data_IF_945978310501
#
_entry.id   IF_945978310501
#
_cell.length_a   1.000
_cell.length_b   1.000
_cell.length_c   1.000
_cell.angle_alpha   90.00
_cell.angle_beta   90.00
_cell.angle_gamma   90.00
#
_symmetry.space_group_name_H-M   'P 1'
#
loop_
_entity.id
_entity.type
_entity.pdbx_description
1 polymer ?
#
# COMPACT_ATOMS: atom_id res chain seq x y z
N UNK A 1 8.79 0.77 -15.10
CA UNK A 1 7.61 -0.37 -15.78
C UNK A 1 6.69 0.17 -15.17
N UNK A 2 5.46 1.00 -15.43
CA UNK A 2 4.28 1.17 -14.80
C UNK A 2 3.67 -0.74 -15.10
N UNK A 3 2.54 -0.37 -14.24
CA UNK A 3 1.97 -1.20 -14.24
C UNK A 3 1.19 -1.95 -15.58
N UNK A 4 0.38 -0.60 -16.05
CA UNK A 4 0.10 -1.02 -17.79
C UNK A 4 0.73 -1.63 -18.87
N UNK A 5 2.16 -0.89 -18.70
CA UNK A 5 2.95 -1.36 -19.49
C UNK A 5 3.87 -3.04 -19.24
N UNK A 6 4.13 -3.52 -17.82
CA UNK A 6 3.79 -4.98 -17.51
C UNK A 6 3.17 -5.72 -17.78
N UNK A 7 1.85 -5.18 -17.70
CA UNK A 7 -0.04 -5.94 -18.17
C UNK A 7 0.21 -6.41 -19.78
N UNK A 8 0.86 -5.45 -20.41
CA UNK A 8 1.35 -5.05 -22.16
C UNK A 8 1.72 -6.26 -22.42
N UNK A 9 3.08 -6.41 -21.91
CA UNK A 9 4.61 -7.05 -22.23
C UNK A 9 4.03 -8.21 -22.05
N UNK A 10 2.91 -9.05 -20.48
CA UNK A 10 2.71 -10.30 -20.80
C UNK A 10 1.43 -10.63 -21.43
N UNK A 11 0.84 -10.02 -21.97
CA UNK A 11 -0.57 -9.95 -22.50
C UNK A 11 -0.42 -10.57 -24.52
N UNK A 12 0.68 -9.26 -24.75
CA UNK A 12 1.64 -10.17 -26.38
C UNK A 12 2.33 -11.27 -26.17
N UNK A 13 3.23 -11.52 -24.69
CA UNK A 13 3.79 -12.76 -25.01
C UNK A 13 2.68 -13.72 -24.73
N UNK A 14 1.71 -13.89 -24.09
CA UNK A 14 0.98 -14.76 -24.26
C UNK A 14 0.02 -15.18 -25.19
N UNK A 15 -0.56 -14.35 -26.50
CA UNK A 15 -0.72 -14.42 -27.19
C UNK A 15 0.05 -14.76 -28.52
N UNK A 16 1.15 -14.79 -28.29
CA UNK A 16 2.01 -15.64 -29.58
C UNK A 16 2.67 -17.10 -28.97
N UNK A 17 1.77 -17.40 -27.79
CA UNK A 17 2.65 -18.79 -27.35
C UNK A 17 1.41 -20.01 -28.11
N UNK A 18 1.97 -21.04 -28.12
CA UNK A 18 0.57 -22.00 -28.37
C UNK A 18 -0.10 -22.28 -27.19
N UNK A 19 -0.90 -22.99 -27.19
CA UNK A 19 -1.93 -23.12 -26.01
C UNK A 19 -1.34 -24.03 -24.85
N UNK A 20 -0.73 -25.06 -24.87
CA UNK A 20 0.02 -25.13 -24.21
C UNK A 20 1.30 -24.91 -23.06
N UNK A 21 1.27 -23.60 -24.00
CA UNK A 21 2.49 -23.03 -23.12
C UNK A 21 2.12 -21.48 -23.22
N UNK A 22 0.91 -21.52 -23.17
CA UNK A 22 0.04 -20.48 -22.44
C UNK A 22 -0.41 -21.23 -21.22
N UNK A 23 -0.78 -21.78 -20.95
CA UNK A 23 -1.24 -22.64 -19.81
C UNK A 23 0.44 -22.69 -19.11
N UNK A 24 1.38 -23.49 -19.48
CA UNK A 24 2.94 -23.16 -18.78
C UNK A 24 2.88 -22.27 -18.58
N UNK A 25 3.13 -21.01 -19.35
CA UNK A 25 3.19 -19.29 -18.93
C UNK A 25 2.51 -19.42 -17.60
N UNK A 26 1.66 -19.03 -17.56
CA UNK A 26 0.51 -18.66 -16.53
C UNK A 26 0.69 -19.58 -15.61
N UNK A 27 0.96 -20.94 -15.52
CA UNK A 27 1.43 -21.36 -13.87
C UNK A 27 2.90 -21.15 -13.56
N UNK A 28 3.47 -20.91 -14.26
CA UNK A 28 4.83 -20.31 -14.18
C UNK A 28 5.00 -18.90 -13.18
N UNK A 29 3.94 -17.94 -13.63
CA UNK A 29 3.94 -16.73 -13.33
C UNK A 29 2.75 -16.69 -11.98
N UNK A 30 1.87 -17.67 -11.75
CA UNK A 30 1.44 -17.74 -10.54
C UNK A 30 2.22 -18.81 -9.27
N UNK A 31 3.24 -19.33 -9.67
CA UNK A 31 4.14 -20.22 -9.03
C UNK A 31 5.22 -19.22 -8.25
N UNK A 32 5.87 -18.27 -9.46
CA UNK A 32 6.60 -17.08 -8.94
C UNK A 32 6.16 -15.96 -7.98
N UNK A 33 4.36 -15.73 -8.28
CA UNK A 33 3.98 -14.67 -7.46
C UNK A 33 3.43 -15.40 -6.09
N UNK A 34 3.46 -16.65 -6.04
CA UNK A 34 3.27 -17.53 -4.82
C UNK A 34 4.13 -17.52 -3.86
N UNK A 35 5.96 -18.14 -4.53
CA UNK A 35 6.89 -17.86 -4.27
C UNK A 35 7.82 -17.02 -3.63
N UNK A 36 6.82 -15.43 -4.34
CA UNK A 36 7.50 -14.10 -4.39
C UNK A 36 6.88 -13.71 -2.53
N UNK A 37 5.43 -14.19 -2.60
CA UNK A 37 4.82 -13.96 -1.22
C UNK A 37 5.60 -14.81 0.38
N UNK A 38 5.82 -16.21 -0.04
CA UNK A 38 6.44 -16.83 0.90
C UNK A 38 8.13 -16.22 1.40
N UNK A 39 8.94 -15.98 0.23
CA UNK A 39 9.65 -15.85 0.12
C UNK A 39 10.13 -14.17 1.05
N UNK A 40 9.15 -13.11 1.02
CA UNK A 40 9.16 -12.14 1.62
C UNK A 40 8.84 -12.17 3.08
N UNK A 41 7.61 -12.96 3.52
CA UNK A 41 7.59 -12.98 4.92
C UNK A 41 8.55 -13.87 5.29
N UNK A 42 9.48 -14.83 4.77
CA UNK A 42 10.65 -15.46 5.61
C UNK A 42 11.64 -14.67 5.39
N UNK A 43 11.94 -14.04 4.52
CA UNK A 43 12.87 -12.92 4.75
C UNK A 43 12.98 -12.11 5.53
N UNK A 44 11.95 -11.23 5.84
CA UNK A 44 11.55 -10.56 6.77
C UNK A 44 12.07 -11.02 8.42
N UNK A 45 11.05 -12.06 8.31
CA UNK A 45 11.52 -12.95 9.77
C UNK A 45 12.79 -13.20 10.02
N UNK A 46 13.48 -13.96 9.50
CA UNK A 46 14.80 -14.48 9.44
C UNK A 46 16.06 -12.71 9.54
N UNK A 47 15.61 -11.72 8.83
CA UNK A 47 16.73 -11.12 9.08
C UNK A 47 16.10 -10.46 10.59
N UNK A 48 14.98 -10.31 11.24
CA UNK A 48 14.61 -9.35 12.32
C UNK A 48 15.14 -10.52 13.40
N UNK A 49 14.97 -12.03 13.51
CA UNK A 49 15.49 -12.90 14.31
C UNK A 49 16.84 -12.73 14.29
N UNK A 50 17.17 -11.72 13.36
CA UNK A 50 19.28 -11.54 13.60
C UNK A 50 19.45 -10.43 15.09
N UNK A 51 18.67 -9.47 15.27
CA UNK A 51 18.78 -8.56 15.83
C UNK A 51 18.09 -8.70 17.13
N UNK A 52 19.39 -8.68 18.04
CA UNK A 52 18.85 -8.95 19.42
C UNK A 52 17.54 -8.49 19.86
N UNK A 53 17.23 -7.61 19.72
CA UNK A 53 16.22 -6.61 19.95
C UNK A 53 14.48 -7.24 19.58
N UNK A 54 14.82 -8.32 19.44
CA UNK A 54 12.95 -9.02 18.80
C UNK A 54 13.19 -10.18 19.86
N UNK A 55 12.77 -10.41 20.69
CA UNK A 55 12.21 -11.46 21.42
C UNK A 55 11.32 -12.51 20.35
N UNK A 56 11.61 -13.61 20.58
CA UNK A 56 10.47 -14.45 20.02
C UNK A 56 9.32 -14.71 20.21
N UNK A 57 8.90 -13.78 21.15
CA UNK A 57 6.91 -14.12 21.24
C UNK A 57 6.77 -12.34 20.74
N UNK A 58 8.22 -11.57 20.28
CA UNK A 58 7.34 -10.47 19.06
C UNK A 58 7.80 -10.60 17.87
N UNK A 59 8.72 -11.98 17.62
CA UNK A 59 8.55 -12.56 16.44
C UNK A 59 7.43 -12.64 16.05
N UNK A 60 6.61 -13.82 16.86
CA UNK A 60 5.98 -14.85 16.54
C UNK A 60 4.49 -13.72 16.38
N UNK A 61 3.80 -12.52 17.16
CA UNK A 61 3.37 -11.65 16.55
C UNK A 61 4.00 -11.24 15.54
N UNK A 62 4.66 -10.69 15.48
CA UNK A 62 4.65 -9.57 14.14
C UNK A 62 4.75 -11.07 12.84
N UNK A 63 4.50 -12.21 12.79
CA UNK A 63 4.33 -13.30 11.84
C UNK A 63 3.35 -13.49 11.91
N UNK A 64 2.07 -13.31 12.86
CA UNK A 64 0.85 -13.50 12.50
C UNK A 64 0.39 -12.40 11.95
N UNK A 65 0.82 -11.04 12.98
CA UNK A 65 0.43 -9.84 11.37
C UNK A 65 0.63 -9.65 10.29
N UNK A 66 1.95 -10.33 9.92
CA UNK A 66 2.35 -10.21 8.55
C UNK A 66 0.86 -11.41 8.08
N UNK A 67 0.97 -12.37 8.27
CA UNK A 67 -0.05 -13.09 7.09
C UNK A 67 -1.32 -12.96 7.46
N UNK A 68 -2.03 -12.54 8.91
CA UNK A 68 -3.14 -11.33 8.40
C UNK A 68 -3.21 -10.30 7.75
N UNK A 69 -2.07 -9.50 7.19
CA UNK A 69 -2.36 -8.91 6.70
C UNK A 69 -2.26 -9.45 5.17
N UNK A 70 -1.62 -10.49 4.81
CA UNK A 70 -1.79 -11.20 3.49
C UNK A 70 -2.88 -11.84 3.28
N UNK A 71 -3.30 -12.33 3.96
CA UNK A 71 -4.98 -12.95 3.82
C UNK A 71 -6.34 -11.66 4.03
N UNK A 72 -6.03 -10.73 4.38
CA UNK A 72 -7.08 -9.19 4.67
C UNK A 72 -7.25 -9.23 3.23
N UNK A 73 -8.62 -9.56 2.78
CA UNK A 73 -9.41 -8.92 2.04
C UNK A 73 -10.40 -7.61 2.13
N UNK A 74 -9.93 -6.37 1.51
CA UNK A 74 -10.69 -5.36 1.28
C UNK A 74 -11.89 -4.95 1.57
N UNK A 75 -12.44 -4.65 2.38
CA UNK A 75 -14.03 -4.28 1.08
C UNK A 75 -14.13 -2.66 1.05
N UNK A 76 -14.97 -2.30 -0.30
CA UNK A 76 -14.75 -1.11 -0.39
C UNK A 76 -15.76 -0.30 0.26
N UNK A 77 -14.91 0.87 0.65
CA UNK A 77 -15.52 2.05 1.75
C UNK A 77 -16.48 3.07 0.90
N UNK A 78 -17.68 3.51 1.50
CA UNK A 78 -18.59 4.16 0.52
C UNK A 78 -18.84 5.69 1.04
N UNK A 79 -17.79 5.92 2.58
CA UNK A 79 -17.35 7.58 2.55
C UNK A 79 -15.72 7.90 1.95
N UNK A 80 -16.03 9.37 2.26
CA UNK A 80 -15.21 10.19 1.81
C UNK A 80 -13.54 9.97 2.35
N UNK A 81 -12.31 9.52 1.67
CA UNK A 81 -11.54 9.83 2.92
C UNK A 81 -10.54 10.84 2.70
N UNK A 82 -9.58 11.29 3.45
CA UNK A 82 -9.19 12.33 3.32
C UNK A 82 -7.05 11.65 3.59
N UNK A 83 -6.20 12.01 2.89
CA UNK A 83 -5.33 10.84 2.89
C UNK A 83 -4.30 12.04 2.92
N UNK A 84 -3.30 12.24 4.34
CA UNK A 84 -2.52 12.94 4.89
C UNK A 84 -1.50 12.45 4.24
N UNK A 85 -0.75 12.84 3.07
CA UNK A 85 0.53 12.59 2.75
C UNK A 85 1.82 13.08 2.33
N UNK A 86 3.14 12.20 3.05
CA UNK A 86 4.34 13.29 2.74
C UNK A 86 4.94 13.16 1.20
N UNK A 87 5.63 14.89 1.19
CA UNK A 87 5.90 15.17 0.29
C UNK A 87 7.26 14.57 -0.57
N UNK A 88 7.83 14.26 0.50
CA UNK A 88 9.27 13.33 -0.16
C UNK A 88 8.93 12.06 -1.09
N UNK A 89 7.98 11.22 -0.71
CA UNK A 89 7.44 10.39 -1.44
C UNK A 89 7.27 10.40 -3.23
N UNK A 90 7.91 11.56 -3.63
CA UNK A 90 7.74 11.80 -4.83
C UNK A 90 7.93 10.77 -6.25
N UNK A 91 8.63 9.70 -6.08
CA UNK A 91 8.34 8.71 -7.30
C UNK A 91 7.03 7.79 -6.91
N UNK A 92 7.14 7.20 -5.59
CA UNK A 92 5.81 6.57 -5.50
C UNK A 92 4.66 7.24 -5.48
N UNK A 93 4.90 8.83 -5.31
CA UNK A 93 3.29 9.36 -5.49
C UNK A 93 2.85 9.37 -6.94
N UNK A 94 4.10 9.37 -8.05
CA UNK A 94 3.38 9.56 -9.48
C UNK A 94 3.19 8.50 -10.22
N UNK A 95 3.12 7.30 -9.64
CA UNK A 95 3.02 6.17 -9.93
C UNK A 95 1.49 5.32 -9.13
N UNK A 96 1.40 6.20 -7.97
CA UNK A 96 0.31 5.96 -7.22
C UNK A 96 -0.19 7.11 -6.39
N UNK A 97 -0.74 8.00 -7.12
CA UNK A 97 -1.32 9.09 -6.35
C UNK A 97 -2.18 9.14 -4.99
N UNK A 98 -3.32 8.02 -5.46
CA UNK A 98 -4.04 7.81 -3.84
C UNK A 98 -3.34 6.01 -3.17
N UNK A 99 -1.96 5.98 -3.35
CA UNK A 99 -1.73 5.50 -2.54
C UNK A 99 -2.20 3.99 -2.37
N UNK A 100 -2.76 3.45 -3.44
CA UNK A 100 -3.74 1.96 -3.96
C UNK A 100 -4.65 2.37 -2.99
N UNK A 101 -5.58 3.53 -2.69
CA UNK A 101 -7.15 3.30 -2.03
C UNK A 101 -8.04 3.63 -3.39
N UNK A 102 -7.73 3.89 -4.29
CA UNK A 102 -8.63 4.34 -5.28
C UNK A 102 -10.20 3.32 -5.39
N UNK A 103 -9.18 1.77 -5.53
CA UNK A 103 -10.01 0.96 -5.52
C UNK A 103 -10.75 0.54 -4.51
N UNK A 104 -10.69 0.91 -3.22
CA UNK A 104 -11.55 0.78 -1.80
C UNK A 104 -12.22 1.80 -1.77
N UNK A 105 -12.31 2.99 -1.90
CA UNK A 105 -13.08 4.12 -1.64
C UNK A 105 -13.65 4.47 -2.80
N UNK A 106 -15.44 4.32 -2.79
CA UNK A 106 -16.38 5.03 -3.73
C UNK A 106 -16.92 6.24 -3.14
N UNK A 107 -16.62 6.86 -2.30
CA UNK A 107 -16.89 8.11 -2.03
C UNK A 107 -16.38 9.40 -2.41
N UNK A 108 -15.40 8.97 -2.65
CA UNK A 108 -14.24 10.14 -3.10
C UNK A 108 -12.72 10.35 -2.33
N UNK A 109 -11.69 10.68 -2.68
CA UNK A 109 -10.51 10.82 -1.94
C UNK A 109 -10.19 12.47 -2.39
N UNK A 110 -9.40 13.28 -1.16
CA UNK A 110 -9.05 14.07 -0.97
C UNK A 110 -7.69 13.55 -0.96
N UNK A 111 -6.56 14.60 -1.23
CA UNK A 111 -5.03 14.27 -0.92
C UNK A 111 -4.42 15.78 -0.07
N UNK A 112 -4.18 15.62 1.07
CA UNK A 112 -3.27 16.70 1.61
C UNK A 112 -1.78 16.38 1.23
N UNK A 113 -1.12 17.26 0.98
CA UNK A 113 0.69 16.77 0.93
C UNK A 113 1.23 18.00 2.10
N UNK A 114 2.10 17.02 2.83
CA UNK A 114 2.63 17.43 3.93
C UNK A 114 4.04 17.76 3.65
N UNK A 115 4.27 18.82 4.59
CA UNK A 115 6.27 18.74 4.67
C UNK A 115 6.87 17.85 5.21
N UNK A 116 7.70 17.33 4.57
CA UNK A 116 8.82 16.56 4.85
C UNK A 116 9.09 15.00 4.62
N UNK A 117 9.41 14.11 4.96
CA UNK A 117 9.24 12.42 4.79
C UNK A 117 8.25 12.20 5.57
N UNK A 118 7.79 10.70 5.94
CA UNK A 118 6.63 10.58 6.71
C UNK A 118 7.32 10.01 8.06
N UNK A 119 8.57 10.41 8.12
CA UNK A 119 8.55 10.98 10.31
C UNK A 119 8.81 11.77 9.93
N UNK A 120 8.87 13.18 9.36
CA UNK A 120 9.27 14.47 9.61
C UNK A 120 8.17 15.02 9.60
N UNK A 121 7.11 14.56 8.69
CA UNK A 121 5.47 14.96 8.97
C UNK A 121 4.90 14.89 10.22
N UNK A 122 5.22 14.31 11.12
CA UNK A 122 4.80 13.96 12.45
C UNK A 122 6.06 15.17 13.61
N UNK A 123 6.95 15.55 13.15
CA UNK A 123 7.77 16.47 13.73
C UNK A 123 7.62 18.13 13.42
N UNK A 124 7.91 18.38 14.81
CA UNK A 124 7.86 20.34 14.23
C UNK A 124 8.90 20.46 13.30
N UNK A 125 8.97 21.71 12.90
CA UNK A 125 7.58 22.39 12.34
C UNK A 125 6.51 21.46 11.61
N UNK A 126 6.74 20.18 10.87
CA UNK A 126 6.16 19.96 9.75
C UNK A 126 4.58 19.94 10.83
N UNK A 127 4.73 19.00 11.37
CA UNK A 127 3.68 18.66 12.60
C UNK A 127 2.29 19.52 12.89
N UNK A 128 3.00 21.02 12.94
CA UNK A 128 1.91 22.22 12.86
C UNK A 128 1.04 22.18 11.41
N UNK A 129 1.44 21.96 10.48
CA UNK A 129 0.66 21.87 9.28
C UNK A 129 -0.17 20.75 9.05
N UNK A 130 0.36 19.55 9.47
CA UNK A 130 -0.55 18.47 9.18
C UNK A 130 -1.58 18.91 10.79
N UNK A 131 -1.29 19.18 11.83
CA UNK A 131 -2.57 19.89 12.74
C UNK A 131 -3.47 21.02 11.98
N UNK A 132 -3.18 22.04 11.27
CA UNK A 132 -3.82 22.78 10.99
C UNK A 132 -4.43 21.68 9.78
N UNK A 133 -4.47 21.52 8.81
CA UNK A 133 -5.08 20.50 7.98
C UNK A 133 -5.97 19.67 8.39
N UNK A 134 -5.69 18.74 9.33
CA UNK A 134 -6.64 17.76 9.94
C UNK A 134 -7.69 18.77 10.90
N UNK A 135 -7.37 19.74 11.17
CA UNK A 135 -8.55 20.51 11.87
C UNK A 135 -9.57 21.05 11.08
N UNK A 136 -8.87 21.63 10.15
CA UNK A 136 -9.91 22.44 8.89
C UNK A 136 -10.54 21.26 8.25
N UNK A 137 -10.24 20.30 8.04
CA UNK A 137 -11.39 18.90 7.67
C UNK A 137 -11.89 18.84 9.32
N UNK A 138 -12.23 18.38 10.01
CA UNK A 138 -12.74 18.14 10.68
C UNK A 138 -13.85 18.75 10.98
N UNK A 139 -13.50 20.40 10.89
CA UNK A 139 -14.03 21.47 11.37
C UNK A 139 -15.84 21.55 10.25
N UNK A 140 -15.14 21.20 8.95
CA UNK A 140 -16.21 21.18 7.90
C UNK A 140 -17.04 20.27 7.85
N UNK A 141 -16.43 18.96 8.55
CA UNK A 141 -17.58 17.65 8.34
C UNK A 141 -18.57 17.95 9.70
N UNK A 142 -18.17 18.84 10.52
CA UNK A 142 -19.18 18.97 11.66
C UNK A 142 -19.76 20.19 11.40
N UNK A 143 -19.42 21.13 11.11
CA UNK A 143 -19.89 22.28 10.63
C UNK A 143 -21.57 21.65 9.72
N UNK A 144 -21.21 20.70 8.51
CA UNK A 144 -22.28 20.19 7.30
C UNK A 144 -23.05 19.47 7.85
N UNK A 145 -22.99 18.48 9.18
CA UNK A 145 -23.88 17.74 9.83
C UNK A 145 -24.85 18.47 10.24
N UNK A 146 -24.83 19.89 10.36
CA UNK A 146 -26.02 20.84 11.25
C UNK A 146 -26.95 21.58 10.15
N UNK A 147 -27.12 21.11 8.84
CA UNK A 147 -28.21 21.76 8.13
C UNK A 147 -29.35 20.63 7.61
#
# INVERSE_FOLDING_TARGET
>A
KSFPEYLEIHLNKIRQLAPIDKIKYCISKISTLFQKKISYRDHVIANLSRIEMFSPELLNVLDGNIQAQQDYIPQVYSGQITIFRSESQSLYRDLYPELGWKDLVSGGIEIEDIPGDHYEMMREPNVQVLVGKLKTRIDRETSGTNS
#
